data_IF_269227577336
#
_entry.id   IF_269227577336
#
_cell.length_a   1.000
_cell.length_b   1.000
_cell.length_c   1.000
_cell.angle_alpha   90.00
_cell.angle_beta   90.00
_cell.angle_gamma   90.00
#
_symmetry.space_group_name_H-M   'P 1'
#
loop_
_entity.id
_entity.type
_entity.pdbx_description
1 polymer ?
#
# COMPACT_ATOMS: atom_id res chain seq x y z
N UNK A 1 -12.63 12.76 21.89
CA UNK A 1 -12.81 12.22 21.00
C UNK A 1 -11.66 10.70 20.02
N UNK A 2 -11.68 9.53 21.31
CA UNK A 2 -11.07 8.47 21.30
C UNK A 2 -10.91 8.09 19.12
N UNK A 3 -9.87 8.53 18.69
CA UNK A 3 -9.78 7.57 17.28
C UNK A 3 -10.06 6.44 17.30
N UNK A 4 -10.84 5.62 16.44
CA UNK A 4 -11.07 4.55 16.08
C UNK A 4 -9.65 3.84 16.57
N UNK A 5 -9.66 2.50 17.23
CA UNK A 5 -8.52 2.14 17.03
C UNK A 5 -9.14 0.96 16.84
N UNK A 6 -8.00 -0.29 15.80
CA UNK A 6 -8.36 -1.39 16.02
C UNK A 6 -7.24 -2.44 16.23
N UNK A 7 -7.67 -3.70 17.05
CA UNK A 7 -6.55 -4.24 17.73
C UNK A 7 -5.97 -5.46 16.57
N UNK A 8 -4.43 -5.58 16.04
CA UNK A 8 -3.86 -6.87 15.42
C UNK A 8 -2.78 -7.69 15.54
N UNK A 9 -3.09 -9.29 15.62
CA UNK A 9 -2.02 -9.68 16.20
C UNK A 9 -0.24 -9.17 16.17
N UNK A 10 0.33 -9.87 16.91
CA UNK A 10 2.01 -8.86 16.76
C UNK A 10 2.41 -9.16 15.86
N UNK A 11 2.42 -10.98 15.31
CA UNK A 11 2.97 -11.28 14.50
C UNK A 11 2.95 -10.68 12.84
N UNK A 12 1.38 -10.63 13.03
CA UNK A 12 0.92 -9.94 11.66
C UNK A 12 1.60 -8.47 11.45
N UNK A 13 1.55 -7.44 12.52
CA UNK A 13 2.40 -6.20 12.37
C UNK A 13 3.86 -6.08 12.71
N UNK A 14 4.70 -7.47 13.27
CA UNK A 14 5.66 -7.92 13.09
C UNK A 14 6.57 -8.33 11.61
N UNK A 15 5.05 -9.03 10.67
CA UNK A 15 5.74 -9.62 9.42
C UNK A 15 5.93 -8.64 8.56
N UNK A 16 4.77 -7.63 8.94
CA UNK A 16 4.83 -5.89 8.11
C UNK A 16 5.58 -5.46 8.33
N UNK A 17 6.21 -4.99 9.53
CA UNK A 17 7.28 -4.60 9.69
C UNK A 17 8.89 -4.74 9.24
N UNK A 18 9.25 -5.97 9.14
CA UNK A 18 10.34 -6.46 9.15
C UNK A 18 10.39 -7.48 7.47
N UNK A 19 9.27 -7.88 7.39
CA UNK A 19 9.02 -8.22 5.82
C UNK A 19 9.01 -9.54 5.39
N UNK A 20 8.06 -10.29 6.68
CA UNK A 20 7.84 -11.97 6.40
C UNK A 20 6.18 -12.12 6.05
N UNK A 21 5.85 -11.08 5.35
CA UNK A 21 4.62 -11.11 4.14
C UNK A 21 3.70 -12.05 4.53
N UNK A 22 2.95 -11.77 5.55
CA UNK A 22 1.36 -12.66 5.94
C UNK A 22 0.48 -12.19 5.58
N UNK A 23 -0.93 -12.91 5.18
CA UNK A 23 -2.45 -12.95 5.15
C UNK A 23 -3.09 -11.65 5.32
N UNK A 24 -2.78 -11.20 6.53
CA UNK A 24 -3.43 -10.70 7.41
C UNK A 24 -2.91 -8.83 7.43
N UNK A 25 -1.85 -8.71 6.43
CA UNK A 25 -1.16 -7.42 6.33
C UNK A 25 -1.92 -6.75 5.51
N UNK A 26 -2.68 -7.08 4.68
CA UNK A 26 -3.61 -6.39 3.48
C UNK A 26 -4.69 -5.69 4.24
N UNK A 27 -5.71 -6.38 5.01
CA UNK A 27 -6.43 -6.01 6.08
C UNK A 27 -5.86 -4.91 7.07
N UNK A 28 -4.60 -4.35 7.27
CA UNK A 28 -3.96 -3.57 8.36
C UNK A 28 -3.62 -2.39 7.53
N UNK A 29 -3.06 -2.72 6.39
CA UNK A 29 -2.67 -1.60 5.47
C UNK A 29 -4.00 -0.87 5.29
N UNK A 30 -5.41 -1.39 4.79
CA UNK A 30 -6.33 -1.03 4.23
C UNK A 30 -6.91 -0.01 5.83
N UNK A 31 -6.63 -0.65 6.67
CA UNK A 31 -7.55 0.09 8.44
C UNK A 31 -6.32 1.46 8.02
N UNK A 32 -4.90 1.27 8.06
CA UNK A 32 -3.87 2.53 8.68
C UNK A 32 -4.25 3.40 7.13
N UNK A 33 -4.12 3.05 6.00
CA UNK A 33 -4.21 4.16 4.75
C UNK A 33 -5.98 4.40 4.60
N UNK A 34 -7.11 3.88 5.10
CA UNK A 34 -8.39 4.07 4.97
C UNK A 34 -8.25 4.45 3.64
N UNK A 35 -7.92 2.82 3.10
CA UNK A 35 -8.00 2.47 1.36
C UNK A 35 -8.62 1.22 1.33
N UNK A 36 -9.21 0.93 0.17
CA UNK A 36 -9.28 -0.28 -0.71
C UNK A 36 -8.08 -0.58 -1.39
N UNK A 37 -8.01 -1.69 -1.22
CA UNK A 37 -6.11 -2.14 -1.97
C UNK A 37 -6.38 -3.05 -2.65
N UNK A 38 -5.83 -2.97 -4.13
CA UNK A 38 -5.56 -3.68 -4.98
C UNK A 38 -4.24 -4.46 -4.78
N UNK A 39 -3.88 -5.63 -5.67
CA UNK A 39 -2.30 -5.68 -5.39
C UNK A 39 -1.31 -4.81 -6.05
N UNK A 40 -1.78 -4.04 -7.02
CA UNK A 40 -0.65 -2.94 -7.44
C UNK A 40 -0.41 -2.23 -6.38
N UNK A 41 -1.61 -1.67 -5.54
CA UNK A 41 -1.70 -0.31 -4.70
C UNK A 41 -1.41 -0.99 -3.22
N UNK A 42 -1.10 -1.90 -2.87
CA UNK A 42 -0.92 -2.67 -1.85
C UNK A 42 0.56 -2.29 -1.18
N UNK A 43 1.74 -2.45 -2.43
CA UNK A 43 3.16 -1.90 -1.48
C UNK A 43 3.32 -0.80 -1.85
N UNK A 44 2.35 0.00 -2.40
CA UNK A 44 2.46 1.49 -1.86
C UNK A 44 2.15 1.95 -0.36
N UNK A 45 0.79 1.54 -0.01
CA UNK A 45 0.12 1.25 1.09
C UNK A 45 0.94 0.59 2.39
N UNK A 46 1.99 -0.35 1.89
CA UNK A 46 3.14 -0.76 2.76
C UNK A 46 4.38 0.08 3.10
N UNK A 47 4.76 0.67 1.95
CA UNK A 47 5.40 1.46 2.41
C UNK A 47 4.95 2.94 3.01
N UNK A 48 3.81 3.36 2.91
CA UNK A 48 3.16 4.66 3.57
C UNK A 48 3.41 4.26 5.03
N UNK A 49 2.40 3.53 5.06
CA UNK A 49 2.35 2.93 6.56
C UNK A 49 3.48 2.75 7.39
N UNK A 50 4.24 2.34 6.46
CA UNK A 50 5.76 1.74 7.41
C UNK A 50 6.52 3.18 7.36
N UNK A 51 6.70 4.00 6.81
CA UNK A 51 7.19 5.27 7.24
C UNK A 51 6.33 5.79 8.36
N UNK A 52 5.24 5.98 8.44
CA UNK A 52 4.16 6.78 9.32
C UNK A 52 4.92 6.08 10.38
N UNK A 53 4.53 4.76 10.90
CA UNK A 53 4.28 4.24 11.66
C UNK A 53 6.34 4.44 12.31
N UNK A 54 7.20 4.90 11.48
CA UNK A 54 8.76 5.29 12.00
C UNK A 54 8.76 6.24 12.71
N UNK A 55 7.91 7.28 11.99
CA UNK A 55 7.79 8.81 12.39
C UNK A 55 7.34 8.88 13.42
N UNK A 56 6.07 7.85 13.82
CA UNK A 56 5.60 8.29 15.28
C UNK A 56 6.51 7.47 16.13
N UNK A 57 6.99 5.95 15.95
CA UNK A 57 7.93 4.83 17.04
C UNK A 57 9.49 4.92 15.93
N UNK A 58 10.20 5.76 16.32
CA UNK A 58 11.46 5.71 15.65
C UNK A 58 12.32 4.18 16.33
N UNK A 59 12.15 3.88 17.34
CA UNK A 59 12.38 3.01 18.27
C UNK A 59 12.29 1.76 17.35
N UNK A 60 11.24 1.17 17.00
CA UNK A 60 11.14 0.20 16.20
C UNK A 60 11.87 0.18 15.20
N UNK A 61 12.36 1.16 14.00
CA UNK A 61 13.57 1.01 13.26
C UNK A 61 15.04 0.33 13.32
N UNK A 62 15.23 0.25 14.78
CA UNK A 62 16.49 -0.40 15.47
C UNK A 62 16.36 -1.80 16.06
N UNK A 63 14.69 -1.80 16.40
CA UNK A 63 14.67 -3.20 17.23
C UNK A 63 14.78 -4.42 16.35
N UNK A 64 15.16 -5.74 16.99
CA UNK A 64 15.20 -6.52 15.95
C UNK A 64 13.69 -7.46 15.73
N UNK A 65 13.46 -8.50 15.08
CA UNK A 65 11.82 -9.12 15.26
C UNK A 65 11.59 -9.56 16.61
N UNK A 66 12.66 -10.32 17.25
CA UNK A 66 12.14 -10.76 18.68
C UNK A 66 12.11 -9.91 19.18
N UNK A 67 12.89 -8.58 19.21
CA UNK A 67 12.55 -7.65 20.34
C UNK A 67 11.05 -6.82 20.19
N UNK A 68 10.83 -6.26 18.98
CA UNK A 68 9.19 -6.33 18.51
C UNK A 68 8.09 -7.07 19.58
N UNK A 69 8.67 -8.42 18.59
CA UNK A 69 7.58 -9.68 19.69
C UNK A 69 7.47 -9.59 21.59
N UNK A 70 8.24 -9.00 21.84
CA UNK A 70 8.50 -9.50 23.54
C UNK A 70 7.92 -8.03 23.95
N UNK A 71 7.18 -7.06 22.74
CA UNK A 71 6.46 -6.02 23.09
C UNK A 71 4.79 -6.03 23.82
N UNK A 72 4.85 -7.56 23.50
CA UNK A 72 3.15 -7.80 23.83
C UNK A 72 2.65 -8.76 22.64
N UNK A 73 1.35 -9.39 22.88
CA UNK A 73 0.59 -10.46 21.96
C UNK A 73 -0.59 -9.43 20.43
N UNK A 74 -0.01 -8.42 20.95
CA UNK A 74 -1.32 -7.69 19.76
C UNK A 74 -1.02 -5.93 19.91
N UNK A 75 -1.36 -5.61 18.67
CA UNK A 75 -1.08 -3.91 18.27
C UNK A 75 -2.32 -3.22 18.40
N UNK A 76 -2.25 -2.40 18.62
CA UNK A 76 -3.70 -1.31 18.99
C UNK A 76 -3.18 -0.12 17.87
N UNK A 77 -3.59 -0.32 16.59
CA UNK A 77 -3.21 0.92 15.73
C UNK A 77 -4.21 2.07 15.42
N UNK A 78 -4.06 2.68 14.82
CA UNK A 78 -5.03 3.80 14.73
C UNK A 78 -4.90 4.08 13.29
N UNK A 79 -5.71 4.69 12.40
CA UNK A 79 -5.72 5.03 11.25
C UNK A 79 -4.63 6.50 11.19
N UNK A 80 -4.78 6.16 9.63
CA UNK A 80 -3.48 8.07 9.64
C UNK A 80 -4.43 9.17 10.04
N UNK A 81 -4.04 10.43 10.76
CA UNK A 81 -4.42 10.92 10.91
C UNK A 81 -4.77 11.95 10.13
N UNK A 82 -5.66 13.03 9.54
CA UNK A 82 -6.38 13.42 8.62
C UNK A 82 -5.46 14.18 7.94
N UNK A 83 -4.11 14.90 8.10
CA UNK A 83 -3.29 15.26 7.43
C UNK A 83 -2.31 14.25 6.67
N UNK A 84 -1.72 12.87 7.29
CA UNK A 84 -1.31 12.22 6.45
C UNK A 84 -2.47 11.62 5.47
N UNK A 85 -3.46 11.56 6.02
CA UNK A 85 -4.66 10.46 5.04
C UNK A 85 -4.79 11.21 3.45
N UNK A 86 -4.37 12.66 3.82
CA UNK A 86 -4.98 13.69 2.89
C UNK A 86 -3.35 13.57 1.58
N UNK A 87 -2.25 13.11 1.92
CA UNK A 87 -1.22 13.34 1.02
C UNK A 87 -1.12 11.82 1.10
N UNK A 88 -1.17 10.92 1.65
CA UNK A 88 -2.12 9.29 1.12
C UNK A 88 -2.99 9.05 -0.23
N UNK A 89 -4.09 10.36 -0.11
CA UNK A 89 -5.32 10.27 -0.75
C UNK A 89 -4.81 10.63 -2.26
N UNK A 90 -3.69 11.70 -1.86
CA UNK A 90 -3.37 12.02 -3.25
C UNK A 90 -2.23 11.27 -4.00
N UNK A 91 -1.22 10.79 -3.28
CA UNK A 91 -0.49 9.75 -4.25
C UNK A 91 -1.50 8.62 -4.67
N UNK A 92 -2.40 7.80 -4.08
CA UNK A 92 -3.23 7.16 -4.59
C UNK A 92 -4.39 7.63 -5.62
N UNK A 93 -4.72 8.92 -5.80
CA UNK A 93 -5.07 9.53 -6.65
C UNK A 93 -4.21 9.80 -8.10
N UNK A 94 -3.25 10.09 -8.10
CA UNK A 94 -1.84 9.87 -9.06
C UNK A 94 -1.57 8.70 -9.79
N UNK A 95 -1.52 7.59 -8.54
CA UNK A 95 -1.36 5.70 -9.16
C UNK A 95 -2.84 5.68 -10.06
N UNK A 96 -3.99 5.67 -9.32
CA UNK A 96 -4.84 5.49 -10.17
C UNK A 96 -4.70 6.22 -12.10
N UNK A 97 -4.43 7.66 -12.00
CA UNK A 97 -4.45 8.10 -13.28
C UNK A 97 -3.27 7.81 -13.70
N UNK A 98 -2.33 7.31 -13.74
CA UNK A 98 -1.08 7.02 -13.67
C UNK A 98 -1.58 5.51 -14.41
N UNK A 99 -1.73 4.34 -14.07
CA UNK A 99 -2.65 3.08 -14.51
C UNK A 99 -3.78 3.44 -15.40
N UNK A 100 -4.47 4.25 -15.25
CA UNK A 100 -5.74 4.98 -16.20
C UNK A 100 -4.82 4.73 -17.25
N UNK A 101 -4.07 6.29 -17.99
CA UNK A 101 -2.66 6.87 -18.89
C UNK A 101 -2.57 5.79 -19.54
N UNK A 102 -2.12 4.61 -18.55
CA UNK A 102 -0.71 3.39 -19.49
C UNK A 102 -1.96 2.48 -19.79
N UNK A 103 -3.04 2.46 -19.52
CA UNK A 103 -3.94 1.55 -19.89
C UNK A 103 -4.64 1.76 -21.50
N UNK A 104 -4.81 3.38 -21.07
CA UNK A 104 -5.31 3.86 -22.72
C UNK A 104 -4.10 3.91 -23.80
N UNK A 105 -3.26 3.92 -23.28
CA UNK A 105 -1.61 4.02 -24.11
C UNK A 105 -1.48 2.78 -24.84
N UNK A 106 -1.91 1.26 -23.73
CA UNK A 106 -1.21 0.23 -24.74
C UNK A 106 -2.45 0.05 -25.27
N UNK A 107 -3.80 0.26 -25.19
CA UNK A 107 -4.99 0.19 -26.39
C UNK A 107 -4.76 0.88 -28.13
N UNK A 108 -4.10 2.07 -27.46
CA UNK A 108 -3.73 3.02 -28.05
C UNK A 108 -2.99 1.99 -29.34
N UNK A 109 -1.75 1.33 -28.58
CA UNK A 109 -0.58 0.71 -29.27
C UNK A 109 -0.91 -0.03 -29.91
N UNK A 110 -1.86 -1.35 -29.54
CA UNK A 110 -2.59 -2.38 -30.00
C UNK A 110 -3.31 -2.30 -31.03
N UNK A 111 -4.57 -0.51 -31.30
CA UNK A 111 -5.20 -0.17 -32.49
C UNK A 111 -4.11 -0.26 -33.62
N UNK A 112 -2.57 0.69 -33.23
CA UNK A 112 -2.19 0.85 -34.19
C UNK A 112 -1.47 -0.33 -34.94
N UNK A 113 -0.60 -1.22 -34.40
CA UNK A 113 -0.31 -1.95 -34.55
C UNK A 113 -1.20 -3.29 -35.79
N UNK A 114 -2.06 -3.06 -35.17
CA UNK A 114 -3.34 -3.38 -36.29
C UNK A 114 -3.88 -2.76 -37.55
N UNK A 115 -3.74 -1.76 -37.30
CA UNK A 115 -4.08 -1.12 -38.47
C UNK A 115 -2.53 -1.46 -39.23
N UNK A 116 -1.60 -0.78 -38.94
CA UNK A 116 -0.12 -1.08 -39.57
C UNK A 116 -0.15 -1.73 -40.17
N UNK A 117 -0.44 -3.50 -39.96
CA UNK A 117 -0.29 -4.97 -40.34
C UNK A 117 -1.57 -4.85 -41.55
N UNK A 118 -2.57 -4.72 -40.81
CA UNK A 118 -3.91 -4.46 -42.31
C UNK A 118 -3.25 -3.69 -43.23
N UNK A 119 -2.35 -2.48 -43.48
CA UNK A 119 -1.88 -2.01 -44.88
C UNK A 119 -0.80 -1.97 -44.75
N UNK A 120 0.04 -3.00 -44.42
CA UNK A 120 1.33 -3.77 -44.55
C UNK A 120 0.88 -5.10 -45.72
N UNK A 121 -0.48 -5.60 -45.23
CA UNK A 121 -1.17 -6.62 -46.36
C UNK A 121 -1.63 -6.29 -47.42
N UNK A 122 -1.77 -5.15 -47.83
CA UNK A 122 -2.48 -4.61 -48.51
C UNK A 122 -1.60 -4.12 -49.95
N UNK A 123 0.50 -4.16 -49.60
CA UNK A 123 1.04 -3.83 -50.17
C UNK A 123 1.67 -4.78 -50.89
#
# INVERSE_FOLDING_TARGET
MSEARKIFPMDTFVAYLKGDGSANVAEMLGYLTQKDLDADSVPFAAALAKAWIYEQHPELTKMSKGQVVELGQSVSVAPMPVKAKTEVDEVFAKLADYKGQINAKAAKIDELTKALAAKDAEI
#
